data_IF_681645844924
#
_entry.id   IF_681645844924
#
_cell.length_a   1.000
_cell.length_b   1.000
_cell.length_c   1.000
_cell.angle_alpha   90.00
_cell.angle_beta   90.00
_cell.angle_gamma   90.00
#
_symmetry.space_group_name_H-M   'P 1'
#
loop_
_entity.id
_entity.type
_entity.pdbx_description
1 polymer ?
#
# COMPACT_ATOMS: atom_id res chain seq x y z
N UNK A 1 27.39 -0.32 -36.25
CA UNK A 1 26.91 -1.15 -36.79
C UNK A 1 25.60 -0.78 -36.98
N UNK A 2 25.09 -0.36 -38.30
CA UNK A 2 23.69 0.57 -38.61
C UNK A 2 22.20 -0.12 -38.02
N UNK A 3 21.25 0.47 -37.99
CA UNK A 3 20.16 0.61 -37.29
C UNK A 3 19.24 -0.68 -37.80
N UNK A 4 19.50 -0.53 -38.75
CA UNK A 4 18.59 -1.79 -39.51
C UNK A 4 19.00 -3.31 -39.26
N UNK A 5 20.44 -3.38 -39.26
CA UNK A 5 20.78 -4.55 -38.70
C UNK A 5 20.93 -4.98 -37.39
N UNK A 6 21.11 -3.74 -36.67
CA UNK A 6 20.39 -4.19 -34.99
C UNK A 6 19.19 -4.40 -34.66
N UNK A 7 18.32 -4.28 -35.45
CA UNK A 7 16.65 -4.25 -35.30
C UNK A 7 16.64 -5.58 -35.69
N UNK A 8 17.04 -6.01 -36.60
CA UNK A 8 16.69 -7.59 -37.46
C UNK A 8 16.84 -8.77 -36.36
N UNK A 9 18.35 -8.04 -35.65
CA UNK A 9 18.79 -9.22 -34.62
C UNK A 9 18.23 -9.17 -33.34
N UNK A 10 17.74 -8.08 -33.14
CA UNK A 10 16.50 -8.22 -31.87
C UNK A 10 15.38 -8.79 -32.09
N UNK A 11 14.50 -8.47 -33.46
CA UNK A 11 13.59 -9.22 -33.90
C UNK A 11 13.76 -10.33 -33.83
N UNK A 12 15.26 -11.12 -34.59
CA UNK A 12 15.38 -12.61 -34.37
C UNK A 12 15.05 -13.12 -32.81
N UNK A 13 16.02 -12.53 -31.95
CA UNK A 13 15.79 -12.41 -30.36
C UNK A 13 15.01 -12.91 -29.72
N UNK A 14 13.62 -11.83 -29.94
CA UNK A 14 12.42 -11.95 -29.36
C UNK A 14 11.34 -13.08 -30.42
N UNK A 15 11.53 -13.69 -31.68
CA UNK A 15 10.83 -14.16 -32.13
C UNK A 15 11.27 -15.66 -31.53
N UNK A 16 12.47 -15.86 -31.64
CA UNK A 16 13.73 -17.47 -31.38
C UNK A 16 12.76 -17.55 -29.71
N UNK A 17 12.71 -16.25 -28.99
CA UNK A 17 12.27 -16.35 -27.44
C UNK A 17 11.24 -17.10 -27.44
N UNK A 18 10.04 -16.48 -28.21
CA UNK A 18 8.37 -16.81 -27.79
C UNK A 18 8.83 -18.51 -28.33
N UNK A 19 9.36 -18.71 -29.22
CA UNK A 19 9.36 -20.61 -29.40
C UNK A 19 10.18 -21.42 -29.33
N UNK A 20 10.41 -20.96 -28.48
CA UNK A 20 11.41 -21.60 -27.64
C UNK A 20 11.53 -21.47 -26.01
N UNK A 21 10.50 -21.41 -25.33
CA UNK A 21 9.92 -20.76 -24.26
C UNK A 21 10.75 -21.97 -22.97
N UNK A 22 11.21 -22.13 -22.18
CA UNK A 22 11.66 -23.13 -20.99
C UNK A 22 11.08 -22.75 -20.27
N UNK A 23 10.25 -21.75 -20.01
CA UNK A 23 9.46 -21.74 -18.61
C UNK A 23 8.25 -22.85 -18.62
N UNK A 24 7.82 -22.86 -17.57
CA UNK A 24 6.35 -24.00 -17.77
C UNK A 24 5.65 -23.05 -18.61
N UNK A 25 4.36 -23.95 -19.15
CA UNK A 25 3.32 -22.60 -19.72
C UNK A 25 2.07 -23.04 -18.62
N UNK A 26 1.28 -22.06 -18.48
CA UNK A 26 -0.04 -21.84 -17.97
C UNK A 26 -0.70 -21.58 -18.57
N UNK A 27 -1.87 -21.98 -19.33
CA UNK A 27 -2.99 -21.01 -20.17
C UNK A 27 -3.58 -19.56 -20.01
N UNK A 28 -2.99 -19.08 -18.55
CA UNK A 28 -3.88 -17.72 -18.04
C UNK A 28 -2.46 -16.54 -18.21
N UNK A 29 -1.26 -16.74 -18.04
CA UNK A 29 -0.01 -16.01 -17.98
C UNK A 29 1.16 -16.23 -18.43
N UNK A 30 1.29 -15.86 -19.04
CA UNK A 30 3.35 -15.61 -19.57
C UNK A 30 3.39 -14.27 -19.42
N UNK A 31 3.62 -14.18 -18.53
CA UNK A 31 4.68 -12.31 -17.98
C UNK A 31 5.90 -13.07 -17.95
N UNK A 32 6.80 -13.54 -18.37
CA UNK A 32 8.08 -14.46 -18.62
C UNK A 32 8.26 -15.59 -19.79
N UNK A 33 8.97 -15.14 -20.64
CA UNK A 33 9.63 -16.17 -21.76
C UNK A 33 11.17 -16.23 -21.51
N UNK A 34 11.65 -16.91 -21.62
CA UNK A 34 13.11 -17.44 -21.14
C UNK A 34 13.45 -18.02 -22.00
N UNK A 35 14.86 -18.37 -22.51
CA UNK A 35 15.83 -19.43 -23.56
C UNK A 35 16.88 -18.99 -22.95
N UNK A 36 17.74 -20.09 -23.56
CA UNK A 36 19.25 -20.48 -23.07
C UNK A 36 20.16 -19.26 -23.59
N UNK A 37 20.69 -18.65 -23.22
CA UNK A 37 21.75 -17.77 -23.82
C UNK A 37 22.43 -18.33 -25.07
N UNK A 38 23.39 -19.00 -24.02
CA UNK A 38 24.56 -19.48 -25.42
C UNK A 38 23.38 -20.43 -26.85
N UNK A 39 22.31 -21.32 -26.45
CA UNK A 39 21.44 -21.60 -27.56
C UNK A 39 20.97 -20.36 -28.23
N UNK A 40 20.43 -19.17 -27.92
CA UNK A 40 19.93 -18.02 -28.83
C UNK A 40 21.61 -17.72 -29.74
N UNK A 41 22.75 -17.56 -28.75
CA UNK A 41 23.87 -16.89 -29.29
C UNK A 41 24.22 -17.89 -30.58
N UNK A 42 24.04 -19.35 -30.49
CA UNK A 42 24.49 -20.18 -31.41
C UNK A 42 23.96 -20.50 -32.20
N UNK A 43 22.26 -20.13 -32.70
CA UNK A 43 20.86 -19.98 -33.32
C UNK A 43 21.45 -18.78 -34.08
N UNK A 44 21.73 -16.91 -33.70
CA UNK A 44 21.89 -16.29 -34.51
C UNK A 44 23.21 -16.41 -35.28
N UNK A 45 24.51 -17.13 -34.33
CA UNK A 45 25.67 -17.65 -35.66
C UNK A 45 25.48 -18.26 -36.85
N UNK A 46 24.36 -19.13 -36.75
CA UNK A 46 23.74 -19.75 -37.77
C UNK A 46 22.70 -19.07 -38.89
N UNK A 47 21.95 -18.96 -38.32
CA UNK A 47 20.15 -18.28 -38.77
C UNK A 47 20.76 -16.73 -39.50
N UNK A 48 21.69 -15.85 -38.54
CA UNK A 48 21.54 -14.64 -38.80
C UNK A 48 23.45 -13.99 -39.40
N UNK A 49 24.08 -15.19 -39.68
CA UNK A 49 25.46 -15.16 -40.08
C UNK A 49 25.86 -14.00 -40.44
N UNK A 50 25.46 -13.31 -41.22
CA UNK A 50 25.76 -11.92 -41.89
C UNK A 50 26.05 -10.64 -40.96
N UNK A 51 24.20 -10.86 -40.71
CA UNK A 51 23.81 -10.10 -39.49
C UNK A 51 24.68 -10.00 -37.72
N UNK A 52 25.16 -11.68 -38.09
CA UNK A 52 26.31 -11.35 -36.75
C UNK A 52 27.49 -10.97 -36.53
N UNK A 53 27.92 -11.81 -37.88
CA UNK A 53 29.39 -10.74 -38.22
C UNK A 53 29.55 -9.70 -38.24
N UNK A 54 28.51 -8.53 -38.53
CA UNK A 54 28.33 -7.26 -38.60
C UNK A 54 28.44 -6.47 -37.28
N UNK A 55 27.67 -7.24 -36.59
CA UNK A 55 27.86 -7.27 -34.97
C UNK A 55 28.73 -7.17 -34.55
N UNK A 56 30.02 -8.16 -34.34
CA UNK A 56 31.15 -8.56 -34.08
C UNK A 56 31.90 -7.96 -34.22
N UNK A 57 32.13 -7.09 -35.37
CA UNK A 57 33.03 -5.92 -35.75
C UNK A 57 32.67 -5.02 -34.98
N UNK A 58 31.28 -4.71 -34.31
CA UNK A 58 31.07 -3.44 -33.31
C UNK A 58 31.23 -3.72 -31.58
N UNK A 59 31.13 -4.74 -31.51
CA UNK A 59 30.98 -5.43 -30.02
C UNK A 59 32.14 -6.65 -29.86
N UNK A 60 32.30 -7.26 -28.74
CA UNK A 60 33.12 -8.56 -28.88
C UNK A 60 32.38 -9.46 -28.54
N UNK A 61 31.00 -9.72 -28.06
CA UNK A 61 30.07 -10.63 -28.02
C UNK A 61 28.53 -9.90 -27.86
N UNK A 62 27.68 -11.36 -28.01
CA UNK A 62 26.20 -10.90 -28.11
C UNK A 62 25.51 -10.15 -26.76
N UNK A 63 26.64 -10.56 -25.78
CA UNK A 63 26.15 -9.75 -24.35
C UNK A 63 25.94 -8.28 -24.64
N UNK A 64 27.49 -7.95 -24.89
CA UNK A 64 28.00 -6.23 -24.96
C UNK A 64 26.89 -5.71 -26.21
N UNK A 65 26.35 -6.32 -27.02
CA UNK A 65 25.34 -5.84 -28.14
C UNK A 65 24.41 -5.88 -27.11
N UNK A 66 23.94 -6.62 -26.51
CA UNK A 66 22.59 -6.49 -25.88
C UNK A 66 22.31 -5.46 -24.74
N UNK A 67 23.71 -5.63 -23.99
CA UNK A 67 23.75 -4.60 -22.69
C UNK A 67 23.67 -3.41 -23.33
N UNK A 68 24.01 -2.73 -24.53
CA UNK A 68 24.18 -1.02 -24.89
C UNK A 68 23.33 -1.06 -26.33
N UNK A 69 23.74 -1.52 -27.66
CA UNK A 69 22.82 -0.76 -28.65
C UNK A 69 21.47 -1.84 -28.96
N UNK A 70 21.50 -2.88 -28.55
CA UNK A 70 20.31 -3.74 -28.47
C UNK A 70 19.44 -3.11 -27.74
N UNK A 71 19.94 -2.85 -25.97
CA UNK A 71 18.88 -2.04 -25.60
C UNK A 71 18.36 -1.17 -25.67
N UNK A 72 18.98 0.01 -26.63
CA UNK A 72 18.45 1.36 -27.07
C UNK A 72 17.26 0.73 -28.38
N UNK A 73 17.61 0.06 -29.03
CA UNK A 73 16.81 -0.54 -30.17
C UNK A 73 15.84 -1.01 -29.94
N UNK A 74 15.64 -1.95 -28.74
CA UNK A 74 14.40 -2.03 -28.43
C UNK A 74 13.55 -1.41 -27.82
N UNK A 75 14.33 -0.73 -26.64
CA UNK A 75 13.42 0.80 -26.18
C UNK A 75 12.79 1.39 -26.98
N UNK A 76 13.54 2.12 -28.01
CA UNK A 76 13.05 3.24 -29.23
C UNK A 76 12.16 2.69 -30.57
N UNK A 77 12.19 1.39 -30.66
CA UNK A 77 12.29 1.00 -32.51
C UNK A 77 10.94 -0.03 -31.73
N UNK A 78 11.17 -1.12 -31.79
CA UNK A 78 10.44 -2.06 -31.02
C UNK A 78 9.08 -2.05 -30.02
N UNK A 79 8.56 -0.91 -29.38
CA UNK A 79 7.80 -0.77 -28.92
C UNK A 79 6.85 -1.79 -28.39
N UNK A 80 7.99 -2.44 -27.34
CA UNK A 80 7.26 -3.74 -26.81
C UNK A 80 6.68 -3.60 -25.78
N UNK A 81 5.62 -4.27 -24.74
CA UNK A 81 5.24 -3.79 -23.26
C UNK A 81 6.17 -4.68 -22.76
N UNK A 82 7.22 -5.52 -23.26
CA UNK A 82 8.49 -6.43 -22.70
C UNK A 82 9.40 -5.87 -22.10
N UNK A 83 10.23 -6.38 -21.89
CA UNK A 83 11.80 -5.94 -21.32
C UNK A 83 12.30 -6.92 -21.01
N UNK A 84 13.84 -6.62 -21.13
CA UNK A 84 14.70 -8.09 -20.94
C UNK A 84 15.92 -7.90 -20.61
N UNK A 85 16.57 -8.91 -19.90
CA UNK A 85 17.31 -9.18 -18.84
C UNK A 85 17.96 -10.27 -18.91
N UNK A 86 19.41 -10.73 -19.22
CA UNK A 86 20.65 -11.61 -18.89
C UNK A 86 20.78 -11.94 -17.55
N UNK A 87 20.44 -12.93 -17.12
CA UNK A 87 20.92 -13.50 -15.87
C UNK A 87 21.04 -14.91 -15.18
N UNK A 88 22.14 -15.82 -14.48
CA UNK A 88 22.06 -17.02 -14.11
C UNK A 88 20.68 -17.64 -14.02
N UNK A 89 20.60 -18.85 -14.17
CA UNK A 89 19.34 -19.50 -13.94
C UNK A 89 19.14 -19.75 -12.80
N UNK A 90 19.98 -19.79 -11.57
CA UNK A 90 19.95 -19.95 -10.22
C UNK A 90 19.14 -18.62 -9.79
N UNK A 91 19.87 -17.24 -10.49
CA UNK A 91 19.47 -16.06 -9.81
C UNK A 91 17.64 -15.81 -10.55
N UNK A 92 17.85 -16.67 -11.59
CA UNK A 92 16.33 -16.56 -12.17
C UNK A 92 14.88 -16.95 -11.14
N UNK A 93 15.93 -18.49 -10.62
CA UNK A 93 14.81 -19.06 -9.97
C UNK A 93 14.58 -18.69 -8.14
N UNK A 94 15.50 -18.18 -7.91
CA UNK A 94 15.41 -16.90 -6.92
C UNK A 94 15.07 -15.57 -6.73
N UNK A 95 14.63 -15.31 -7.88
CA UNK A 95 13.85 -14.01 -8.24
C UNK A 95 12.57 -13.51 -7.53
N UNK A 96 12.31 -12.39 -6.66
CA UNK A 96 11.22 -12.28 -6.30
C UNK A 96 9.75 -12.27 -7.22
N UNK A 97 9.89 -12.40 -8.27
CA UNK A 97 8.75 -12.43 -9.31
C UNK A 97 8.62 -13.60 -9.65
N UNK A 98 9.58 -14.97 -8.70
CA UNK A 98 9.01 -16.28 -9.23
C UNK A 98 7.99 -16.16 -7.71
N UNK A 99 8.51 -16.03 -6.78
CA UNK A 99 7.73 -16.26 -5.81
C UNK A 99 6.14 -15.61 -5.74
N UNK A 100 6.01 -14.76 -6.81
CA UNK A 100 4.71 -14.06 -7.11
C UNK A 100 4.07 -14.73 -8.53
N UNK A 101 4.33 -15.56 -8.54
CA UNK A 101 3.80 -15.85 -9.64
C UNK A 101 4.27 -15.43 -11.41
N UNK A 102 5.20 -14.58 -10.99
CA UNK A 102 4.82 -13.78 -12.27
C UNK A 102 6.00 -14.62 -13.18
N UNK A 103 7.64 -14.84 -12.86
CA UNK A 103 8.35 -15.63 -13.45
C UNK A 103 8.01 -17.11 -13.02
N UNK A 104 7.53 -17.98 -14.23
CA UNK A 104 7.22 -19.28 -13.78
C UNK A 104 8.63 -20.02 -14.14
N UNK A 105 8.23 -21.05 -13.20
CA UNK A 105 9.28 -22.47 -12.92
C UNK A 105 10.30 -23.04 -14.16
N UNK A 106 11.13 -23.13 -14.45
CA UNK A 106 11.76 -23.64 -15.34
C UNK A 106 11.30 -24.98 -15.64
N UNK A 107 11.03 -25.35 -16.71
CA UNK A 107 10.67 -26.59 -17.34
C UNK A 107 12.00 -28.21 -16.46
N UNK A 108 12.91 -27.81 -16.58
CA UNK A 108 13.75 -28.68 -15.95
C UNK A 108 14.90 -27.94 -15.35
N UNK A 109 15.26 -28.85 -13.99
CA UNK A 109 16.52 -27.60 -12.95
C UNK A 109 17.90 -27.72 -14.15
N UNK A 110 17.91 -28.53 -14.72
CA UNK A 110 19.40 -28.75 -15.44
C UNK A 110 19.40 -26.95 -15.94
N UNK A 111 18.79 -25.94 -16.31
CA UNK A 111 19.01 -24.65 -16.63
C UNK A 111 19.41 -24.23 -15.59
N UNK A 112 19.52 -24.37 -14.17
CA UNK A 112 20.11 -23.25 -13.37
C UNK A 112 21.46 -23.30 -13.36
N UNK A 113 22.24 -24.17 -14.19
CA UNK A 113 23.33 -23.23 -14.41
C UNK A 113 24.00 -22.93 -15.31
N UNK A 114 23.04 -22.61 -16.35
CA UNK A 114 23.45 -21.60 -17.65
C UNK A 114 22.86 -20.43 -17.74
N UNK A 115 23.39 -19.06 -18.31
CA UNK A 115 22.69 -17.84 -18.77
C UNK A 115 21.30 -17.81 -18.91
N UNK A 116 20.97 -17.24 -19.10
CA UNK A 116 19.36 -17.30 -19.31
C UNK A 116 19.22 -16.01 -19.95
N UNK A 117 18.57 -15.35 -21.31
CA UNK A 117 17.84 -14.62 -21.74
C UNK A 117 16.75 -14.75 -21.65
N UNK A 118 16.42 -13.70 -20.88
CA UNK A 118 14.72 -13.47 -19.74
C UNK A 118 14.08 -12.55 -21.00
N UNK A 119 12.84 -12.75 -20.92
CA UNK A 119 12.49 -11.60 -22.16
C UNK A 119 10.85 -11.38 -21.49
N UNK A 120 10.44 -10.30 -20.71
CA UNK A 120 9.31 -10.39 -19.55
C UNK A 120 8.66 -9.16 -19.86
N UNK A 121 7.36 -9.30 -19.34
CA UNK A 121 6.34 -8.05 -19.18
C UNK A 121 7.13 -7.54 -17.69
N UNK A 122 7.56 -6.55 -17.59
CA UNK A 122 7.83 -5.71 -16.27
C UNK A 122 6.30 -4.84 -15.75
N UNK A 123 5.41 -5.55 -14.97
CA UNK A 123 4.45 -4.60 -14.53
C UNK A 123 4.65 -3.52 -14.40
N UNK A 124 4.42 -2.47 -15.47
CA UNK A 124 5.04 -0.89 -15.49
C UNK A 124 5.69 -0.81 -14.01
N UNK A 125 7.18 -0.46 -13.82
CA UNK A 125 7.76 0.47 -12.97
C UNK A 125 7.04 1.70 -13.31
N UNK A 126 6.25 2.65 -12.94
CA UNK A 126 6.32 3.97 -13.09
C UNK A 126 7.74 4.92 -13.68
N UNK A 127 7.67 4.65 -14.63
CA UNK A 127 8.85 5.02 -15.82
C UNK A 127 8.52 6.17 -16.02
N UNK A 128 8.69 7.67 -15.80
CA UNK A 128 8.41 8.66 -15.76
C UNK A 128 9.04 8.66 -17.68
N UNK A 129 8.67 9.34 -18.34
CA UNK A 129 8.85 9.25 -19.60
C UNK A 129 9.85 10.42 -20.12
N UNK A 130 9.71 11.31 -19.33
CA UNK A 130 10.60 12.55 -19.53
C UNK A 130 11.81 12.56 -19.46
N UNK A 131 12.64 13.87 -19.76
CA UNK A 131 14.60 13.70 -18.93
C UNK A 131 14.15 14.00 -17.54
N UNK A 132 15.71 13.67 -17.45
CA UNK A 132 16.05 13.56 -15.67
C UNK A 132 15.78 15.22 -15.41
N UNK A 133 16.06 16.37 -16.18
CA UNK A 133 15.95 17.83 -15.63
C UNK A 133 14.44 18.38 -15.55
N UNK A 134 13.68 17.44 -16.13
CA UNK A 134 11.77 17.71 -16.20
C UNK A 134 11.89 16.58 -14.74
N UNK A 135 12.29 15.56 -14.66
CA UNK A 135 12.15 14.72 -13.07
C UNK A 135 12.06 15.18 -12.44
N UNK A 136 13.45 16.26 -12.19
CA UNK A 136 14.38 16.76 -11.07
C UNK A 136 13.23 18.15 -10.72
N UNK A 137 12.52 18.91 -11.76
CA UNK A 137 12.00 19.82 -11.40
C UNK A 137 10.08 19.10 -11.20
N UNK A 138 9.83 18.25 -11.85
CA UNK A 138 8.85 17.83 -11.33
C UNK A 138 8.60 17.62 -9.62
N UNK A 139 9.80 16.98 -9.55
CA UNK A 139 9.50 16.19 -8.20
C UNK A 139 9.89 17.70 -6.83
N UNK A 140 10.67 18.32 -7.51
CA UNK A 140 11.14 19.56 -6.44
C UNK A 140 9.41 20.54 -6.38
N UNK A 141 8.98 20.57 -7.41
CA UNK A 141 7.69 20.97 -7.39
C UNK A 141 6.75 20.22 -6.48
N UNK A 142 6.65 19.01 -6.89
CA UNK A 142 5.42 18.00 -6.31
C UNK A 142 5.90 17.98 -4.81
N UNK A 143 7.20 18.27 -4.01
CA UNK A 143 7.61 17.91 -2.67
C UNK A 143 7.10 19.69 -2.35
N UNK A 144 7.51 20.33 -2.66
CA UNK A 144 6.89 21.95 -2.62
C UNK A 144 5.31 21.91 -2.09
N UNK A 145 4.69 21.66 -3.26
CA UNK A 145 3.17 21.25 -3.43
C UNK A 145 2.87 20.65 -2.30
N UNK A 146 3.56 19.01 -1.90
CA UNK A 146 3.21 18.18 -0.55
C UNK A 146 3.32 19.03 0.91
N UNK A 147 4.34 19.67 0.92
CA UNK A 147 4.17 20.60 2.11
C UNK A 147 3.94 21.88 2.39
N UNK A 148 3.42 22.62 1.34
CA UNK A 148 2.35 23.57 1.38
C UNK A 148 0.90 23.03 1.56
N UNK A 149 0.96 21.95 1.23
CA UNK A 149 -0.35 21.22 1.56
C UNK A 149 -0.53 21.17 3.41
N UNK A 150 0.80 20.61 3.69
CA UNK A 150 0.92 20.07 4.71
C UNK A 150 0.78 20.97 5.72
N UNK A 151 1.54 22.21 5.40
CA UNK A 151 1.13 23.79 6.09
C UNK A 151 -0.59 24.42 6.54
N UNK A 152 -1.02 23.98 5.01
CA UNK A 152 -2.21 24.58 5.00
C UNK A 152 -3.33 23.84 6.95
N UNK A 153 -2.68 22.30 6.76
CA UNK A 153 -3.55 21.88 7.85
C UNK A 153 -3.10 22.19 9.36
N UNK A 154 -1.68 23.21 8.99
CA UNK A 154 -1.42 23.35 10.97
C UNK A 154 -2.13 24.52 11.41
N UNK A 155 -3.72 24.71 10.85
CA UNK A 155 -4.05 25.59 11.96
C UNK A 155 -5.39 24.80 12.81
N UNK A 156 -4.77 23.48 12.91
CA UNK A 156 -5.86 22.38 13.84
C UNK A 156 -5.72 22.53 15.26
N UNK A 157 -4.87 23.17 15.65
CA UNK A 157 -4.22 23.27 16.92
C UNK A 157 -5.45 23.97 18.09
N UNK A 158 -6.16 24.75 17.48
CA UNK A 158 -7.68 25.17 18.18
C UNK A 158 -8.13 24.23 17.85
N UNK A 159 -8.31 23.57 17.37
CA UNK A 159 -9.73 22.70 17.18
C UNK A 159 -9.24 21.46 17.78
N UNK A 160 -8.25 21.07 18.18
CA UNK A 160 -7.57 19.89 19.11
C UNK A 160 -7.78 20.64 20.29
N UNK A 161 -7.60 21.94 21.10
CA UNK A 161 -8.13 22.52 22.52
C UNK A 161 -9.91 21.75 22.50
N UNK A 162 -10.71 22.21 21.30
CA UNK A 162 -11.84 22.21 21.40
C UNK A 162 -12.48 20.42 21.31
N UNK A 163 -11.95 20.14 20.89
CA UNK A 163 -12.22 18.33 20.12
C UNK A 163 -11.61 17.76 22.10
N UNK A 164 -10.93 18.37 22.81
CA UNK A 164 -10.33 17.32 23.84
C UNK A 164 -11.41 17.70 24.63
N UNK A 165 -11.42 18.82 25.43
CA UNK A 165 -12.75 19.56 25.91
C UNK A 165 -14.14 18.86 25.85
N UNK A 166 -14.18 18.67 24.45
CA UNK A 166 -15.33 18.23 23.96
C UNK A 166 -15.55 16.44 24.78
N UNK A 167 -14.55 15.65 24.21
CA UNK A 167 -14.21 14.35 24.64
C UNK A 167 -14.61 14.22 26.34
N UNK A 168 -13.55 15.06 26.94
CA UNK A 168 -13.85 14.95 28.21
C UNK A 168 -15.16 16.03 28.89
N UNK A 169 -16.06 16.45 28.28
CA UNK A 169 -17.19 16.92 28.64
C UNK A 169 -17.89 15.67 28.25
N UNK A 170 -18.04 14.78 27.29
CA UNK A 170 -18.91 13.67 27.14
C UNK A 170 -18.48 12.78 28.08
N UNK A 171 -16.88 12.28 28.26
CA UNK A 171 -16.67 11.16 28.79
C UNK A 171 -17.72 11.50 30.81
N UNK A 172 -17.55 12.86 31.11
CA UNK A 172 -17.85 13.49 32.35
C UNK A 172 -19.18 13.25 32.09
N UNK A 173 -20.10 13.20 31.64
CA UNK A 173 -21.78 13.29 31.16
C UNK A 173 -21.83 11.81 31.33
N UNK A 174 -21.35 10.98 30.91
CA UNK A 174 -21.28 10.04 30.07
C UNK A 174 -21.44 8.72 31.92
N UNK A 175 -20.45 9.38 32.79
CA UNK A 175 -20.49 8.63 33.72
C UNK A 175 -21.99 8.75 34.52
N UNK A 176 -22.25 9.71 34.44
CA UNK A 176 -23.76 10.13 35.21
C UNK A 176 -24.48 8.85 34.60
N UNK A 177 -24.44 9.05 33.38
CA UNK A 177 -25.91 8.25 32.73
C UNK A 177 -25.33 6.79 32.61
N UNK A 178 -24.09 6.16 33.21
CA UNK A 178 -23.79 5.07 33.39
C UNK A 178 -22.96 4.66 34.59
N UNK A 179 -23.83 4.43 35.76
CA UNK A 179 -23.20 4.19 36.70
C UNK A 179 -22.40 3.03 37.07
N UNK A 180 -22.41 1.53 36.24
CA UNK A 180 -21.86 0.46 35.96
C UNK A 180 -21.71 -0.02 34.43
N UNK A 181 -20.56 -0.23 33.73
CA UNK A 181 -19.83 -0.38 34.00
C UNK A 181 -18.85 0.92 33.74
N UNK A 182 -17.61 0.48 34.56
CA UNK A 182 -16.65 1.80 34.42
C UNK A 182 -16.08 2.33 33.11
N UNK A 183 -16.43 3.54 32.38
CA UNK A 183 -16.40 3.76 30.90
C UNK A 183 -15.02 4.85 30.79
N UNK A 184 -14.15 4.60 29.48
CA UNK A 184 -13.54 6.10 29.05
C UNK A 184 -14.11 6.34 27.54
N UNK A 185 -14.29 7.48 27.48
CA UNK A 185 -14.21 8.23 26.23
C UNK A 185 -12.86 8.93 25.08
N UNK A 186 -12.53 7.93 24.31
CA UNK A 186 -11.33 8.26 23.85
C UNK A 186 -11.58 8.99 21.98
N UNK A 187 -10.74 9.76 22.37
CA UNK A 187 -10.33 10.12 20.39
C UNK A 187 -9.68 9.22 19.51
N UNK A 188 -10.64 8.77 18.32
CA UNK A 188 -9.77 7.44 17.55
C UNK A 188 -10.02 8.11 16.21
N UNK A 189 -8.81 7.24 15.36
CA UNK A 189 -9.21 7.47 13.93
C UNK A 189 -8.02 8.66 13.52
N UNK A 190 -8.30 9.23 12.51
CA UNK A 190 -7.69 10.59 12.24
C UNK A 190 -6.81 11.30 12.75
N UNK A 191 -7.96 11.97 13.89
CA UNK A 191 -8.07 12.88 14.57
C UNK A 191 -6.59 12.58 15.91
N UNK A 192 -6.91 10.79 16.32
CA UNK A 192 -5.55 10.59 17.23
C UNK A 192 -4.34 10.06 16.29
N UNK A 193 -4.74 9.97 15.45
CA UNK A 193 -3.30 9.54 14.59
C UNK A 193 -2.68 10.97 14.13
N UNK A 194 -3.10 12.11 14.19
CA UNK A 194 -3.08 13.13 13.38
C UNK A 194 -3.26 13.57 11.71
N UNK A 195 -3.58 12.06 11.44
CA UNK A 195 -3.84 12.47 10.02
C UNK A 195 -5.27 13.15 9.22
N UNK A 196 -5.94 13.94 10.03
CA UNK A 196 -7.58 14.58 10.33
C UNK A 196 -6.82 15.88 9.20
N UNK A 197 -7.64 15.42 7.91
CA UNK A 197 -8.11 16.77 6.96
C UNK A 197 -9.32 17.66 7.77
N UNK A 198 -9.18 19.38 6.95
CA UNK A 198 -9.62 20.05 8.05
C UNK A 198 -11.40 19.93 8.09
N UNK A 199 -11.97 19.21 7.36
CA UNK A 199 -13.32 18.60 7.63
C UNK A 199 -13.42 17.16 7.70
N UNK A 200 -12.60 16.60 8.53
CA UNK A 200 -12.75 15.51 9.26
C UNK A 200 -14.04 15.19 10.46
N UNK A 201 -14.18 14.36 10.57
CA UNK A 201 -15.58 13.80 11.49
C UNK A 201 -14.44 13.55 12.33
N UNK A 202 -14.69 13.70 13.80
CA UNK A 202 -14.50 13.56 15.17
C UNK A 202 -15.03 11.91 15.38
N UNK A 203 -13.98 11.26 15.75
CA UNK A 203 -14.74 9.79 16.06
C UNK A 203 -14.02 9.77 17.82
N UNK A 204 -15.27 9.01 18.31
CA UNK A 204 -14.97 8.69 20.23
C UNK A 204 -15.50 7.29 19.87
N UNK A 205 -14.32 6.62 20.70
CA UNK A 205 -14.87 5.54 20.68
C UNK A 205 -14.64 5.05 22.61
N UNK A 206 -15.93 4.83 23.33
CA UNK A 206 -16.28 4.47 24.28
C UNK A 206 -15.25 2.98 24.88
N UNK A 207 -14.43 3.24 25.89
CA UNK A 207 -13.52 1.73 25.87
C UNK A 207 -13.74 1.49 27.50
N UNK A 208 -14.41 0.14 27.79
CA UNK A 208 -15.12 -0.14 28.91
C UNK A 208 -13.73 -1.14 29.92
N UNK A 209 -13.30 -1.01 30.66
CA UNK A 209 -12.27 -1.64 31.79
C UNK A 209 -12.57 -3.14 31.81
N UNK A 210 -11.62 -3.66 31.24
CA UNK A 210 -11.47 -5.39 30.82
C UNK A 210 -11.70 -6.27 32.14
N UNK A 211 -11.67 -5.06 33.58
CA UNK A 211 -11.79 -5.77 34.61
C UNK A 211 -13.44 -6.02 34.59
N UNK A 212 -14.01 -5.03 34.03
CA UNK A 212 -15.65 -5.15 33.98
C UNK A 212 -16.19 -5.91 33.00
N UNK A 213 -15.57 -6.26 31.92
CA UNK A 213 -16.12 -7.00 30.56
C UNK A 213 -16.28 -8.30 31.32
N UNK A 214 -15.32 -8.95 31.68
CA UNK A 214 -15.34 -10.26 32.24
C UNK A 214 -16.28 -10.37 33.91
N UNK A 215 -17.09 -9.46 34.12
CA UNK A 215 -18.61 -9.90 35.20
C UNK A 215 -19.24 -9.87 33.93
N UNK A 216 -19.32 -9.59 33.28
CA UNK A 216 -20.64 -9.36 32.74
C UNK A 216 -20.97 -10.30 31.18
N UNK A 217 -21.55 -11.36 31.00
CA UNK A 217 -21.68 -12.39 30.22
C UNK A 217 -22.93 -12.13 29.50
N UNK A 218 -23.88 -11.00 29.92
CA UNK A 218 -24.91 -9.93 29.41
C UNK A 218 -24.42 -9.46 27.97
N UNK A 219 -23.42 -8.67 28.56
CA UNK A 219 -23.00 -7.52 27.33
C UNK A 219 -23.12 -8.24 26.25
N UNK A 220 -22.49 -9.46 25.83
CA UNK A 220 -22.44 -9.83 24.69
C UNK A 220 -23.68 -10.19 24.25
N UNK A 221 -25.02 -10.34 24.80
CA UNK A 221 -26.45 -10.71 24.32
C UNK A 221 -26.91 -10.19 23.28
N UNK A 222 -27.07 -10.05 22.21
CA UNK A 222 -27.77 -8.48 21.03
C UNK A 222 -29.13 -9.08 21.15
N UNK A 223 -29.83 -10.02 22.23
CA UNK A 223 -31.23 -9.85 21.74
C UNK A 223 -32.08 -8.93 22.77
N UNK A 224 -31.17 -8.15 23.77
CA UNK A 224 -31.41 -7.18 24.77
C UNK A 224 -31.13 -5.84 24.87
N UNK A 225 -30.65 -5.26 23.25
CA UNK A 225 -29.96 -3.98 23.71
C UNK A 225 -30.79 -2.73 24.03
N UNK A 226 -32.23 -2.84 24.73
CA UNK A 226 -32.71 -1.83 25.49
C UNK A 226 -31.96 -1.03 26.55
N UNK A 227 -31.52 0.46 26.61
CA UNK A 227 -30.67 1.03 27.27
C UNK A 227 -29.76 0.74 27.71
N UNK A 228 -28.67 -0.21 26.74
CA UNK A 228 -27.48 -0.44 27.41
C UNK A 228 -26.35 0.63 26.06
N UNK A 229 -24.99 0.54 26.71
CA UNK A 229 -23.86 1.46 25.84
C UNK A 229 -23.70 0.74 24.53
N UNK A 230 -24.30 -0.56 24.87
CA UNK A 230 -24.26 -1.10 23.12
C UNK A 230 -25.15 -0.23 22.09
N UNK A 231 -26.20 0.38 22.71
CA UNK A 231 -27.38 0.79 21.40
C UNK A 231 -27.06 1.85 21.14
N UNK A 232 -27.26 1.82 20.12
CA UNK A 232 -26.76 3.52 18.69
C UNK A 232 -27.98 4.16 19.55
N UNK A 233 -29.40 3.83 19.73
CA UNK A 233 -30.55 4.96 19.75
C UNK A 233 -30.29 5.38 21.21
N UNK A 234 -29.88 4.42 21.84
CA UNK A 234 -29.69 5.11 23.54
C UNK A 234 -28.65 5.82 24.13
N UNK A 235 -27.63 5.48 22.42
CA UNK A 235 -26.70 6.61 22.45
C UNK A 235 -26.80 8.06 22.45
N UNK A 236 -27.68 8.11 21.38
CA UNK A 236 -28.17 8.80 20.58
C UNK A 236 -29.46 9.77 21.39
N UNK A 237 -30.06 9.08 22.45
CA UNK A 237 -30.55 9.77 23.85
C UNK A 237 -30.16 10.40 24.97
N UNK A 238 -29.02 9.91 24.89
CA UNK A 238 -28.07 10.70 26.05
C UNK A 238 -27.37 11.80 25.44
N UNK A 239 -27.16 11.59 24.25
CA UNK A 239 -26.48 12.49 23.70
C UNK A 239 -27.09 14.10 22.99
N UNK A 240 -28.83 13.64 23.01
CA UNK A 240 -29.68 14.54 22.98
C UNK A 240 -29.85 15.69 24.30
N UNK A 241 -30.08 14.72 25.23
CA UNK A 241 -30.06 15.19 26.72
C UNK A 241 -28.79 16.17 26.96
N UNK A 242 -27.14 15.89 26.52
CA UNK A 242 -26.10 16.34 26.83
C UNK A 242 -26.50 17.81 25.89
N UNK A 243 -27.75 18.06 25.06
CA UNK A 243 -27.64 19.06 23.98
C UNK A 243 -27.00 19.28 22.72
N UNK A 244 -26.27 18.23 22.09
CA UNK A 244 -25.76 17.63 21.16
C UNK A 244 -26.83 17.52 19.86
N UNK A 245 -26.30 18.46 18.93
CA UNK A 245 -27.71 18.32 17.56
C UNK A 245 -27.47 17.06 16.51
N UNK A 246 -28.53 17.06 15.64
CA UNK A 246 -28.62 15.98 14.55
C UNK A 246 -28.12 14.63 14.93
N UNK A 247 -28.63 13.75 15.96
CA UNK A 247 -28.33 13.03 16.37
C UNK A 247 -28.92 11.76 15.93
N UNK A 248 -28.10 11.05 15.45
CA UNK A 248 -28.43 9.83 14.28
C UNK A 248 -28.24 8.25 14.29
N UNK A 249 -29.09 7.63 15.20
CA UNK A 249 -28.19 6.09 15.08
C UNK A 249 -28.05 5.23 13.75
N UNK A 250 -27.12 4.55 14.16
CA UNK A 250 -26.39 3.80 13.00
C UNK A 250 -26.02 2.28 13.82
N UNK A 251 -27.12 1.81 13.50
CA UNK A 251 -27.18 0.06 13.91
C UNK A 251 -26.20 -0.54 13.35
N UNK A 252 -26.42 -0.44 11.90
CA UNK A 252 -25.44 -1.54 11.11
C UNK A 252 -24.02 -1.33 11.80
N UNK A 253 -23.24 0.25 12.06
CA UNK A 253 -22.03 0.50 12.52
C UNK A 253 -22.22 0.17 13.89
N UNK A 254 -23.35 0.11 14.65
CA UNK A 254 -22.70 -0.30 16.25
C UNK A 254 -22.40 1.69 16.86
N UNK A 255 -22.77 2.38 15.99
CA UNK A 255 -22.12 4.27 16.18
C UNK A 255 -23.62 4.98 16.25
N UNK A 256 -23.13 6.17 17.14
CA UNK A 256 -24.23 7.08 16.84
C UNK A 256 -23.17 8.09 16.13
N UNK A 257 -24.04 9.04 15.42
CA UNK A 257 -23.81 10.29 14.80
C UNK A 257 -23.98 11.23 15.25
N UNK A 258 -23.50 12.46 15.92
CA UNK A 258 -24.12 13.51 16.11
C UNK A 258 -23.32 15.00 15.73
N UNK A 259 -23.99 16.29 15.56
CA UNK A 259 -23.14 17.79 15.30
C UNK A 259 -23.13 18.32 17.04
N UNK A 260 -21.92 18.83 17.11
CA UNK A 260 -21.34 19.82 18.22
C UNK A 260 -21.70 20.67 18.04
N UNK A 261 -22.57 21.80 18.75
CA UNK A 261 -23.54 23.10 18.64
C UNK A 261 -22.39 23.65 18.55
N UNK A 262 -21.50 23.78 19.52
CA UNK A 262 -21.00 25.06 19.27
C UNK A 262 -19.73 25.44 17.91
N UNK A 263 -19.06 24.07 17.43
CA UNK A 263 -18.29 24.03 16.35
C UNK A 263 -19.01 23.66 15.25
N UNK A 264 -20.08 23.01 15.23
CA UNK A 264 -20.94 22.21 14.24
C UNK A 264 -19.97 20.91 13.86
N UNK A 265 -19.26 20.38 14.78
CA UNK A 265 -18.23 19.66 14.47
C UNK A 265 -19.10 17.93 14.34
N UNK A 266 -19.23 17.32 13.05
CA UNK A 266 -19.23 16.10 13.05
C UNK A 266 -18.96 15.20 13.79
N UNK A 267 -19.12 14.28 14.53
CA UNK A 267 -19.11 13.58 15.48
C UNK A 267 -19.73 11.76 15.48
N UNK A 268 -18.76 10.97 16.05
CA UNK A 268 -19.48 9.96 15.93
C UNK A 268 -18.76 9.15 16.88
N UNK A 269 -19.62 8.13 18.04
CA UNK A 269 -19.39 7.40 18.78
C UNK A 269 -20.02 6.38 19.42
N UNK A 270 -19.33 5.35 19.94
CA UNK A 270 -19.42 3.86 20.60
C UNK A 270 -19.11 3.25 20.48
N UNK A 271 -19.33 2.08 21.37
CA UNK A 271 -18.37 0.95 21.62
C UNK A 271 -16.88 0.57 21.39
N UNK A 272 -16.07 0.54 21.99
CA UNK A 272 -14.98 0.46 20.69
C UNK A 272 -14.66 -1.49 21.28
N UNK A 273 -14.51 -2.30 20.37
CA UNK A 273 -13.59 -3.75 20.11
C UNK A 273 -12.81 -3.72 20.87
N UNK A 274 -11.55 -2.59 21.29
CA UNK A 274 -10.16 -2.70 21.56
C UNK A 274 -9.37 -2.62 20.56
N UNK A 275 -9.66 -3.09 19.14
CA UNK A 275 -8.79 -3.13 18.04
C UNK A 275 -8.54 -1.50 17.32
N UNK A 276 -9.81 -0.71 17.35
CA UNK A 276 -9.43 0.48 16.83
C UNK A 276 -8.26 1.35 17.45
N UNK A 277 -7.83 0.68 18.69
CA UNK A 277 -6.62 1.94 19.08
C UNK A 277 -5.37 1.18 18.87
N UNK A 278 -5.61 -0.09 18.90
CA UNK A 278 -4.14 -1.28 18.37
C UNK A 278 -4.13 -1.04 16.78
N UNK A 279 -5.19 -0.38 16.09
CA UNK A 279 -4.94 -0.02 14.81
C UNK A 279 -4.23 1.51 14.99
N UNK A 280 -4.49 2.42 15.79
CA UNK A 280 -4.47 4.00 15.26
C UNK A 280 -2.95 3.81 15.70
N UNK A 281 -2.29 2.75 16.88
CA UNK A 281 -0.94 2.79 17.35
C UNK A 281 -0.59 2.38 16.65
N UNK A 282 -0.42 1.11 15.53
CA UNK A 282 0.30 0.87 14.45
C UNK A 282 0.14 1.70 13.43
N UNK A 283 -0.92 2.98 13.30
CA UNK A 283 -0.52 3.78 12.06
C UNK A 283 0.51 5.09 12.98
N UNK A 284 0.00 5.63 13.98
CA UNK A 284 1.27 6.78 15.34
C UNK A 284 2.88 5.61 14.96
N UNK A 285 2.86 4.46 15.29
CA UNK A 285 4.20 4.02 15.02
C UNK A 285 4.86 4.14 13.80
N UNK A 286 4.30 3.93 12.13
CA UNK A 286 4.36 3.90 10.95
C UNK A 286 4.70 5.04 10.64
N UNK A 287 4.04 6.43 10.96
CA UNK A 287 4.28 8.01 10.99
C UNK A 287 5.55 8.27 11.73
N UNK A 288 6.35 7.56 12.62
CA UNK A 288 7.05 7.86 13.63
C UNK A 288 8.76 7.48 12.79
N UNK A 289 8.52 6.46 12.06
CA UNK A 289 9.33 5.61 11.52
C UNK A 289 10.27 6.52 10.11
N UNK A 290 9.25 7.54 9.79
CA UNK A 290 9.95 8.65 8.22
C UNK A 290 9.30 9.70 8.38
N UNK A 291 9.68 10.46 8.14
CA UNK A 291 9.37 11.87 7.94
C UNK A 291 8.42 11.81 6.53
N UNK A 292 8.62 11.25 5.79
CA UNK A 292 8.18 11.64 4.58
C UNK A 292 6.76 10.61 4.85
N UNK A 293 5.80 9.81 5.52
CA UNK A 293 5.54 8.85 5.54
C UNK A 293 3.89 9.91 5.63
N UNK A 294 4.03 10.64 6.65
CA UNK A 294 2.79 11.85 6.80
C UNK A 294 2.49 12.13 5.78
N UNK A 295 3.52 13.35 5.30
CA UNK A 295 2.95 14.26 3.77
C UNK A 295 2.39 13.27 2.59
N UNK A 296 2.86 11.95 2.89
CA UNK A 296 2.50 10.96 1.44
C UNK A 296 1.19 10.70 1.79
N UNK A 297 1.21 10.07 2.61
CA UNK A 297 -0.24 9.70 2.88
C UNK A 297 -1.03 11.09 3.36
N UNK A 298 -1.00 12.11 3.63
CA UNK A 298 -1.64 13.25 3.62
C UNK A 298 -2.48 13.47 2.36
N UNK A 299 -1.37 13.20 1.21
CA UNK A 299 -1.13 14.06 0.08
C UNK A 299 -2.55 12.72 -0.99
N UNK A 300 -2.22 11.90 -0.32
CA UNK A 300 -2.93 10.63 -1.08
C UNK A 300 -4.27 10.97 -0.59
N UNK A 301 -4.87 11.26 1.05
CA UNK A 301 -6.24 11.34 1.10
C UNK A 301 -6.89 12.57 0.45
N UNK A 302 -5.99 13.57 0.35
CA UNK A 302 -6.31 14.91 -0.53
C UNK A 302 -7.03 14.12 -1.87
N UNK A 303 -5.95 13.91 -2.59
CA UNK A 303 -5.98 13.11 -3.80
C UNK A 303 -7.28 12.31 -4.24
N UNK A 304 -7.47 10.86 -3.47
CA UNK A 304 -8.98 10.77 -3.18
C UNK A 304 -9.81 11.30 -2.75
N UNK A 305 -10.02 12.10 -2.16
CA UNK A 305 -11.20 12.91 -2.31
C UNK A 305 -11.39 14.02 -3.50
N UNK A 306 -10.90 14.34 -4.13
CA UNK A 306 -10.33 15.07 -5.30
C UNK A 306 -10.69 14.46 -6.69
N UNK A 307 -10.28 13.07 -6.66
CA UNK A 307 -10.42 12.35 -8.23
C UNK A 307 -12.02 11.37 -7.64
N UNK A 308 -13.22 11.52 -6.60
CA UNK A 308 -13.99 11.06 -6.75
C UNK A 308 -13.88 9.46 -6.85
N UNK A 309 -12.21 8.88 -5.87
CA UNK A 309 -12.33 7.60 -5.36
C UNK A 309 -12.63 6.96 -4.35
N UNK A 310 -14.14 7.34 -3.96
CA UNK A 310 -14.87 7.20 -2.75
C UNK A 310 -15.39 5.98 -2.36
N UNK A 311 -14.64 5.01 -3.16
CA UNK A 311 -14.81 3.75 -2.82
C UNK A 311 -14.62 2.97 -1.78
N UNK A 312 -13.51 3.60 -1.43
CA UNK A 312 -12.64 3.15 0.06
C UNK A 312 -12.49 4.13 1.18
N UNK A 313 -12.45 3.47 2.27
CA UNK A 313 -12.19 4.08 3.55
C UNK A 313 -11.11 4.55 3.39
N UNK A 314 -10.95 6.13 4.64
CA UNK A 314 -9.61 6.67 4.62
C UNK A 314 -8.38 5.75 5.23
N UNK A 315 -8.98 4.56 6.18
CA UNK A 315 -7.66 3.66 6.80
C UNK A 315 -7.54 2.78 5.52
N UNK A 316 -8.43 2.74 4.49
CA UNK A 316 -7.81 1.82 3.42
C UNK A 316 -6.69 2.22 2.62
N UNK A 317 -7.06 3.88 2.20
CA UNK A 317 -5.90 4.41 1.78
C UNK A 317 -4.35 5.02 2.42
N UNK A 318 -4.78 4.88 4.12
CA UNK A 318 -3.09 4.66 4.90
C UNK A 318 -3.05 3.50 4.48
N UNK A 319 -3.60 2.40 4.76
CA UNK A 319 -3.08 0.99 4.73
C UNK A 319 -2.23 0.81 3.17
N UNK A 320 -2.98 1.06 1.81
CA UNK A 320 -2.34 0.92 0.73
C UNK A 320 -1.39 1.62 0.58
N UNK A 321 -1.27 2.87 1.17
CA UNK A 321 0.18 3.78 0.94
C UNK A 321 1.16 2.99 2.06
N UNK A 322 0.90 2.73 3.28
CA UNK A 322 1.90 2.01 3.78
C UNK A 322 2.63 1.07 3.50
N UNK A 323 1.32 -0.19 2.62
CA UNK A 323 1.85 -1.01 2.21
C UNK A 323 2.71 -0.96 0.64
N UNK A 324 2.69 0.10 -0.09
CA UNK A 324 3.66 1.06 -0.69
C UNK A 324 4.67 0.80 -0.13
N UNK A 325 5.23 1.59 0.44
CA UNK A 325 6.16 2.30 1.09
C UNK A 325 6.99 1.29 1.48
N UNK A 326 6.11 0.24 2.01
CA UNK A 326 7.19 -1.12 2.84
C UNK A 326 7.51 -2.44 1.91
N UNK A 327 6.33 -2.63 0.88
CA UNK A 327 6.57 -3.74 -0.17
C UNK A 327 6.76 -3.24 -1.52
N UNK A 328 6.22 -2.30 -2.15
CA UNK A 328 6.32 -2.18 -3.88
C UNK A 328 7.35 -1.51 -3.94
N UNK A 329 8.09 -0.38 -3.40
CA UNK A 329 9.10 0.19 -3.84
C UNK A 329 10.27 -0.75 -3.65
N UNK A 330 11.57 -0.40 -4.91
CA UNK A 330 12.29 -1.17 -4.36
C UNK A 330 13.68 -0.83 -3.34
N UNK A 331 13.39 0.05 -3.18
CA UNK A 331 13.83 0.41 -1.44
C UNK A 331 12.90 0.50 -0.68
N UNK A 332 12.58 -0.18 -0.01
CA UNK A 332 11.51 0.13 1.17
C UNK A 332 11.77 1.44 2.42
N UNK A 333 11.12 2.21 1.94
CA UNK A 333 10.98 3.53 3.44
C UNK A 333 10.82 3.44 4.33
N UNK A 334 10.40 2.12 4.76
CA UNK A 334 10.10 1.84 5.84
C UNK A 334 9.70 0.35 6.12
N UNK A 335 10.44 0.07 7.01
CA UNK A 335 10.12 -1.50 7.46
C UNK A 335 8.70 -2.22 7.89
N UNK A 336 8.48 -3.17 7.71
CA UNK A 336 7.20 -4.07 7.95
C UNK A 336 7.15 -4.20 9.40
N UNK A 337 6.71 -3.31 10.07
CA UNK A 337 6.73 -4.15 11.59
C UNK A 337 5.33 -5.15 11.92
N UNK A 338 4.75 -6.03 11.10
CA UNK A 338 4.38 -7.64 11.30
C UNK A 338 5.46 -8.61 10.87
N UNK A 339 6.91 -8.14 10.46
CA UNK A 339 8.10 -9.11 10.40
C UNK A 339 8.70 -8.86 11.04
N UNK A 340 8.68 -7.82 12.26
CA UNK A 340 9.58 -8.28 13.34
C UNK A 340 8.84 -9.41 14.45
N UNK A 341 9.93 -10.07 14.98
CA UNK A 341 9.66 -11.02 15.97
C UNK A 341 9.00 -10.48 17.05
N UNK A 342 7.68 -11.04 17.59
CA UNK A 342 6.75 -10.66 18.31
C UNK A 342 7.35 -11.41 19.80
N UNK A 343 7.85 -10.71 20.66
CA UNK A 343 7.95 -11.08 21.85
C UNK A 343 6.67 -11.48 22.53
N UNK A 344 6.00 -12.61 23.00
CA UNK A 344 4.79 -13.04 23.40
C UNK A 344 5.16 -12.89 24.56
N UNK A 345 5.07 -12.76 25.56
CA UNK A 345 5.02 -13.34 27.24
C UNK A 345 3.76 -13.44 27.69
N UNK A 346 2.77 -13.83 26.86
CA UNK A 346 1.31 -14.53 27.10
C UNK A 346 1.66 -16.07 27.17
N UNK A 347 0.85 -16.35 28.57
CA UNK A 347 0.62 -18.06 28.41
C UNK A 347 -0.14 -18.42 27.37
N UNK A 348 -0.63 -17.46 26.91
CA UNK A 348 -1.80 -18.15 25.64
C UNK A 348 -1.72 -17.85 24.22
N UNK A 349 -0.07 -17.52 24.06
CA UNK A 349 0.54 -17.37 22.68
C UNK A 349 0.30 -18.94 21.56
N UNK A 350 -0.41 -18.77 20.84
CA UNK A 350 -0.14 -20.05 20.08
C UNK A 350 0.55 -19.81 18.32
N UNK A 351 1.13 -18.73 18.61
CA UNK A 351 2.55 -18.75 17.22
C UNK A 351 3.07 -19.95 17.49
N UNK A 352 2.77 -20.71 16.92
CA UNK A 352 3.75 -22.11 16.35
C UNK A 352 4.39 -21.72 14.35
#
# INVERSE_FOLDING_TARGET
MDTETATAIMEFIIEFTKANNLAESDSKSTTALVVHFDALNHRLKIDMQKEYIKMLRNYDELFDFLMTKGRHIYDKKLNTKWTYRIMPGKKYSQDNRCKKNLFLPLKQKRFYRFNLFVLYHEPLPLKYYGTEEEYYTLTEKLTKDIEVCLEKNTSIEKKYRHINHLADYINTEFQDFFDDPKITVEIIGSTHTKLDLDDSDLNLGIRISPSEIKKDASLCDTQNWGNTLYDPHYLAQCLRKMGMKATLPIPSAKRTQFTEPKTGLQCFIGVDDGLVFERDTMIIKYLKLDKRVKPLIIAILKLSRSCYMSALSTYSYVLMTLHFLMNVLENPVILNLQNLPVECNSTDCFLT
#
